data_IF_865880341564
#
_entry.id   IF_865880341564
#
_cell.length_a   1.000
_cell.length_b   1.000
_cell.length_c   1.000
_cell.angle_alpha   90.00
_cell.angle_beta   90.00
_cell.angle_gamma   90.00
#
_symmetry.space_group_name_H-M   'P 1'
#
loop_
_entity.id
_entity.type
_entity.pdbx_description
1 polymer ?
#
# COMPACT_ATOMS: atom_id res chain seq x y z
N UNK A 1 -12.20 -19.07 1.94
CA UNK A 1 -11.03 -20.21 2.33
C UNK A 1 -10.13 -20.28 0.91
N UNK A 2 -10.70 -20.30 0.24
CA UNK A 2 -10.31 -21.11 -1.43
C UNK A 2 -9.74 -19.93 -1.75
N UNK A 3 -9.98 -18.81 -1.79
CA UNK A 3 -9.06 -17.36 -1.95
C UNK A 3 -7.88 -17.09 -1.06
N UNK A 4 -7.92 -17.87 0.39
CA UNK A 4 -6.49 -17.34 1.31
C UNK A 4 -5.50 -18.81 0.82
N UNK A 5 -6.05 -19.51 0.58
CA UNK A 5 -5.58 -20.73 -0.03
C UNK A 5 -4.41 -20.10 -0.81
N UNK A 6 -4.88 -19.84 -1.56
CA UNK A 6 -4.57 -19.74 -3.50
C UNK A 6 -4.07 -18.51 -3.09
N UNK A 7 -4.19 -17.22 -2.47
CA UNK A 7 -2.78 -16.19 -1.77
C UNK A 7 -1.68 -16.87 -1.59
N UNK A 8 -1.65 -17.93 -0.47
CA UNK A 8 -0.29 -18.43 0.17
C UNK A 8 0.16 -19.56 -0.64
N UNK A 9 -0.45 -20.07 -1.58
CA UNK A 9 0.40 -20.70 -2.54
C UNK A 9 1.21 -19.94 -3.53
N UNK A 10 0.27 -18.88 -4.11
CA UNK A 10 0.91 -17.54 -4.75
C UNK A 10 2.08 -17.03 -4.20
N UNK A 11 2.07 -16.62 -3.06
CA UNK A 11 3.34 -16.04 -2.04
C UNK A 11 4.43 -16.95 -2.40
N UNK A 12 4.58 -18.25 -2.04
CA UNK A 12 5.34 -19.49 -2.01
C UNK A 12 6.22 -19.47 -3.68
N UNK A 13 5.49 -19.57 -4.57
CA UNK A 13 5.43 -19.85 -6.30
C UNK A 13 6.63 -18.53 -5.79
N UNK A 14 5.96 -17.10 -5.73
CA UNK A 14 6.96 -16.01 -6.09
C UNK A 14 8.17 -16.06 -5.15
N UNK A 15 8.60 -16.31 -3.79
CA UNK A 15 9.59 -16.37 -2.99
C UNK A 15 10.90 -17.36 -3.56
N UNK A 16 9.94 -18.90 -3.84
CA UNK A 16 10.98 -19.45 -4.45
C UNK A 16 11.26 -19.61 -5.86
N UNK A 17 10.34 -18.88 -6.55
CA UNK A 17 11.35 -18.44 -7.80
C UNK A 17 12.18 -17.39 -7.83
N UNK A 18 12.13 -16.51 -7.18
CA UNK A 18 13.12 -15.34 -6.71
C UNK A 18 14.31 -16.08 -6.41
N UNK A 19 13.95 -16.39 -5.25
CA UNK A 19 15.50 -17.47 -4.37
C UNK A 19 16.05 -18.32 -5.73
N UNK A 20 15.52 -19.05 -6.11
CA UNK A 20 16.05 -19.87 -7.45
C UNK A 20 16.98 -18.73 -8.88
N UNK A 21 15.99 -17.98 -9.35
CA UNK A 21 16.70 -16.97 -9.90
C UNK A 21 18.28 -16.33 -9.62
N UNK A 22 17.73 -15.93 -7.89
CA UNK A 22 19.21 -15.50 -7.63
C UNK A 22 20.09 -16.88 -7.65
N UNK A 23 20.31 -17.82 -7.19
CA UNK A 23 20.95 -18.76 -6.88
C UNK A 23 21.53 -19.39 -8.78
N UNK A 24 20.81 -19.07 -9.76
CA UNK A 24 20.90 -19.48 -10.46
C UNK A 24 21.80 -18.44 -11.71
N UNK A 25 21.36 -17.41 -11.49
CA UNK A 25 21.55 -16.02 -12.24
C UNK A 25 22.43 -14.95 -11.51
N UNK A 26 23.12 -14.97 -10.65
CA UNK A 26 23.85 -14.15 -9.80
C UNK A 26 24.64 -14.04 -10.53
N UNK A 27 25.91 -14.48 -11.29
CA UNK A 27 26.74 -13.98 -12.46
C UNK A 27 26.18 -13.25 -13.34
N UNK A 28 25.20 -13.31 -13.76
CA UNK A 28 24.65 -12.16 -14.84
C UNK A 28 23.51 -11.26 -14.60
N UNK A 29 23.29 -10.72 -13.76
CA UNK A 29 22.83 -10.20 -12.70
C UNK A 29 23.25 -8.49 -12.86
N UNK A 30 22.80 -7.09 -13.20
CA UNK A 30 23.52 -6.24 -12.73
C UNK A 30 23.65 -5.85 -11.61
N UNK A 31 25.03 -4.73 -11.38
CA UNK A 31 24.90 -5.01 -9.88
C UNK A 31 24.02 -4.10 -8.70
N UNK A 32 23.26 -3.41 -9.73
CA UNK A 32 22.08 -3.25 -8.54
C UNK A 32 21.21 -4.13 -8.25
N UNK A 33 20.63 -5.22 -8.97
CA UNK A 33 19.67 -6.04 -8.50
C UNK A 33 20.57 -7.08 -7.56
N UNK A 34 21.56 -7.38 -7.28
CA UNK A 34 22.58 -7.94 -6.44
C UNK A 34 22.34 -6.83 -5.38
N UNK A 35 22.38 -5.29 -5.59
CA UNK A 35 22.60 -4.95 -4.41
C UNK A 35 21.50 -4.92 -3.36
N UNK A 36 20.22 -5.12 -4.52
CA UNK A 36 18.71 -4.98 -3.55
C UNK A 36 18.30 -6.31 -3.22
N UNK A 37 18.63 -7.10 -3.80
CA UNK A 37 18.90 -8.89 -3.39
C UNK A 37 19.34 -9.04 -1.99
N UNK A 38 20.70 -8.71 -1.83
CA UNK A 38 21.25 -8.32 -0.16
C UNK A 38 21.02 -7.54 0.74
N UNK A 39 19.99 -6.20 0.43
CA UNK A 39 19.17 -5.35 1.43
C UNK A 39 17.93 -6.31 1.98
N UNK A 40 17.23 -6.94 0.66
CA UNK A 40 16.29 -7.54 1.50
C UNK A 40 16.21 -8.73 2.83
N UNK A 41 17.72 -9.78 2.70
CA UNK A 41 18.05 -10.52 3.44
C UNK A 41 18.84 -9.75 4.84
N UNK A 42 19.29 -8.00 4.49
CA UNK A 42 19.68 -7.44 5.94
C UNK A 42 18.48 -7.22 7.20
N UNK A 43 19.15 -7.52 8.30
CA UNK A 43 18.07 -7.10 9.32
C UNK A 43 17.61 -5.96 9.44
N UNK A 44 18.22 -5.15 9.53
CA UNK A 44 17.84 -3.69 9.49
C UNK A 44 16.67 -3.05 8.67
N UNK A 45 17.49 -3.94 7.07
CA UNK A 45 16.00 -3.16 6.19
C UNK A 45 15.01 -4.15 5.96
N UNK A 46 15.15 -5.58 6.45
CA UNK A 46 13.65 -6.24 6.57
C UNK A 46 12.75 -5.89 8.20
N UNK A 47 13.39 -4.96 9.12
CA UNK A 47 12.96 -4.61 9.95
C UNK A 47 11.70 -3.27 9.09
N UNK A 48 12.40 -2.44 8.42
CA UNK A 48 11.77 -1.27 7.85
C UNK A 48 10.69 -1.43 6.63
N UNK A 49 10.77 -3.19 5.96
CA UNK A 49 9.88 -3.63 5.13
C UNK A 49 8.84 -3.80 6.02
N UNK A 50 8.59 -4.69 6.86
CA UNK A 50 7.90 -5.39 7.71
C UNK A 50 7.03 -4.12 8.71
N UNK A 51 7.51 -3.08 8.98
CA UNK A 51 6.80 -1.88 9.85
C UNK A 51 6.19 -1.06 8.46
N UNK A 52 6.57 -0.69 7.32
CA UNK A 52 5.87 -0.19 6.52
C UNK A 52 4.88 -1.19 6.13
N UNK A 53 5.09 -2.45 5.96
CA UNK A 53 4.21 -3.44 5.21
C UNK A 53 2.54 -3.50 6.32
N UNK A 54 3.26 -3.31 7.57
CA UNK A 54 2.02 -2.89 8.36
C UNK A 54 1.13 -2.01 8.27
N UNK A 55 1.99 -0.72 8.30
CA UNK A 55 1.11 0.44 7.87
C UNK A 55 0.55 0.85 7.11
N UNK A 56 0.83 0.02 5.67
CA UNK A 56 0.12 -0.20 4.32
C UNK A 56 -1.43 -1.15 4.76
N UNK A 57 -1.27 -2.59 5.54
CA UNK A 57 -2.19 -2.88 5.62
C UNK A 57 -3.02 -2.17 6.63
N UNK A 58 -3.28 -1.49 7.56
CA UNK A 58 -3.40 -0.49 8.33
C UNK A 58 -4.70 -0.03 7.29
N UNK A 59 -3.50 1.12 6.90
CA UNK A 59 -3.87 2.00 5.58
C UNK A 59 -5.17 1.53 4.82
N UNK A 60 -4.97 0.24 4.39
CA UNK A 60 -5.50 -0.30 3.27
C UNK A 60 -7.21 -0.94 4.01
N UNK A 61 -7.03 -1.96 5.24
CA UNK A 61 -7.66 -1.99 5.83
C UNK A 61 -9.07 -1.14 5.85
N UNK A 62 -8.76 -0.23 7.15
CA UNK A 62 -9.88 1.24 6.92
C UNK A 62 -10.32 1.37 5.65
N UNK A 63 -9.46 1.35 4.62
CA UNK A 63 -10.27 1.96 3.35
C UNK A 63 -11.20 1.02 2.94
N UNK A 64 -10.99 -0.20 2.77
CA UNK A 64 -11.64 -1.91 2.62
C UNK A 64 -12.94 -1.69 3.23
N UNK A 65 -12.65 -1.66 4.71
CA UNK A 65 -13.54 -1.53 5.77
C UNK A 65 -14.54 -0.19 5.69
N UNK A 66 -14.53 1.15 4.82
CA UNK A 66 -15.48 2.06 4.74
C UNK A 66 -16.68 1.52 3.30
N UNK A 67 -15.41 0.87 2.16
CA UNK A 67 -16.14 0.91 1.07
C UNK A 67 -16.97 -0.38 1.55
N UNK A 68 -16.93 -1.28 2.11
CA UNK A 68 -17.58 -2.51 2.21
C UNK A 68 -18.53 -2.14 3.13
N UNK A 69 -18.96 -1.40 4.12
CA UNK A 69 -20.05 -0.88 4.64
C UNK A 69 -21.06 0.11 4.16
N UNK A 70 -20.44 0.24 3.00
CA UNK A 70 -21.68 1.41 1.91
C UNK A 70 -22.00 0.37 0.33
N UNK A 71 -21.39 -0.59 0.25
CA UNK A 71 -21.51 -1.61 -0.93
C UNK A 71 -23.04 -2.16 -0.41
N UNK A 72 -24.06 -2.35 -0.70
CA UNK A 72 -25.18 -3.44 -0.18
C UNK A 72 -25.51 -4.80 -1.23
N UNK A 73 -24.81 -4.63 -1.96
CA UNK A 73 -24.84 -6.04 -3.33
C UNK A 73 -23.68 -6.10 -3.40
N UNK A 74 -23.15 -7.50 -3.66
CA UNK A 74 -22.08 -8.18 -4.06
C UNK A 74 -21.90 -7.86 -5.43
N UNK A 75 -22.21 -7.69 -6.38
CA UNK A 75 -21.86 -7.14 -7.78
C UNK A 75 -21.43 -5.92 -8.00
N UNK A 76 -22.15 -4.66 -6.84
CA UNK A 76 -21.05 -3.54 -6.80
C UNK A 76 -19.91 -2.94 -5.81
N UNK A 77 -19.68 -4.51 -5.10
CA UNK A 77 -18.24 -4.72 -4.87
C UNK A 77 -16.82 -4.40 -5.40
N UNK A 78 -17.03 -4.79 -6.47
CA UNK A 78 -15.76 -4.63 -7.62
C UNK A 78 -15.98 -3.44 -8.06
N UNK A 79 -16.75 -2.45 -8.34
CA UNK A 79 -16.98 -1.34 -8.73
C UNK A 79 -16.25 -0.66 -7.43
N UNK A 80 -16.79 -0.16 -6.09
CA UNK A 80 -16.37 -0.01 -5.45
C UNK A 80 -14.71 0.20 -5.09
N UNK A 81 -14.41 -1.27 -4.99
CA UNK A 81 -12.74 -1.28 -4.53
C UNK A 81 -12.12 -0.82 -5.66
N UNK A 82 -12.65 -0.85 -6.96
CA UNK A 82 -11.68 -0.49 -8.41
C UNK A 82 -10.85 0.95 -8.52
N UNK A 83 -11.42 1.77 -7.51
CA UNK A 83 -10.44 2.98 -7.66
C UNK A 83 -8.99 2.76 -6.72
N UNK A 84 -9.57 2.19 -5.83
CA UNK A 84 -8.79 1.92 -4.95
C UNK A 84 -7.42 0.73 -4.94
N UNK A 85 -7.38 0.14 -5.86
CA UNK A 85 -7.04 -1.07 -6.87
C UNK A 85 -5.85 -0.10 -7.81
N UNK A 86 -6.11 1.17 -8.56
CA UNK A 86 -6.08 1.87 -9.44
C UNK A 86 -4.72 2.78 -8.27
N UNK A 87 -5.27 3.47 -7.15
CA UNK A 87 -4.26 3.77 -6.75
C UNK A 87 -3.12 2.82 -5.93
N UNK A 88 -3.17 1.70 -5.97
CA UNK A 88 -2.54 0.49 -5.20
C UNK A 88 -1.72 0.21 -6.76
N UNK A 89 -1.75 -0.21 -7.94
CA UNK A 89 -1.53 0.10 -8.72
C UNK A 89 -0.32 0.92 -9.51
N UNK A 90 -1.09 1.95 -9.25
CA UNK A 90 -0.24 3.46 -8.92
C UNK A 90 1.49 3.65 -8.50
N UNK A 91 0.74 3.23 -7.20
CA UNK A 91 1.87 2.79 -5.99
C UNK A 91 3.25 2.04 -6.55
N UNK A 92 2.30 0.62 -7.04
CA UNK A 92 3.44 -0.69 -7.78
C UNK A 92 4.09 0.08 -8.74
N UNK A 93 4.20 0.71 -9.99
CA UNK A 93 4.38 1.37 -11.30
C UNK A 93 5.39 2.27 -10.72
N UNK A 94 5.18 3.51 -9.76
CA UNK A 94 6.14 4.24 -8.83
C UNK A 94 7.31 3.60 -8.62
N UNK A 95 7.20 2.76 -7.67
CA UNK A 95 8.40 1.68 -6.79
C UNK A 95 8.89 1.06 -7.86
N UNK A 96 8.46 0.71 -9.25
CA UNK A 96 8.99 -0.08 -9.95
C UNK A 96 9.75 0.72 -10.81
N UNK A 97 9.40 2.27 -11.18
CA UNK A 97 10.43 3.10 -11.96
C UNK A 97 11.70 3.42 -11.00
N UNK A 98 11.43 3.51 -9.81
CA UNK A 98 12.46 3.46 -8.78
C UNK A 98 13.69 2.62 -8.89
N UNK A 99 13.16 1.40 -9.35
CA UNK A 99 14.13 0.01 -8.97
C UNK A 99 15.00 0.14 -10.75
N UNK A 100 14.26 0.46 -11.43
CA UNK A 100 15.05 0.25 -12.92
C UNK A 100 15.82 1.73 -13.19
N UNK A 101 15.15 3.42 -12.89
CA UNK A 101 15.35 4.76 -13.16
C UNK A 101 16.64 5.51 -12.14
N UNK A 102 16.39 4.72 -10.73
CA UNK A 102 16.93 5.31 -9.44
C UNK A 102 15.94 6.92 -9.10
N UNK A 103 16.59 7.39 -8.46
CA UNK A 103 15.70 8.25 -7.78
C UNK A 103 15.27 9.82 -9.27
N UNK A 104 13.97 9.50 -9.68
CA UNK A 104 13.50 10.58 -10.40
C UNK A 104 12.68 11.46 -8.73
N UNK A 105 12.19 12.76 -9.22
CA UNK A 105 11.41 13.70 -8.71
C UNK A 105 10.42 12.49 -8.06
N UNK A 106 9.19 12.39 -9.29
CA UNK A 106 8.15 11.77 -8.84
C UNK A 106 7.63 10.34 -7.92
N UNK A 107 9.41 9.80 -7.81
CA UNK A 107 9.85 9.06 -6.78
C UNK A 107 10.09 9.72 -5.40
N UNK A 108 10.62 10.53 -5.44
CA UNK A 108 10.72 11.75 -4.23
C UNK A 108 9.49 11.77 -3.49
N UNK A 109 8.72 12.73 -4.67
CA UNK A 109 7.56 13.01 -3.82
C UNK A 109 6.32 12.11 -3.38
N UNK A 110 5.92 10.54 -4.61
CA UNK A 110 5.29 9.69 -4.05
C UNK A 110 5.93 9.19 -2.62
N UNK A 111 7.24 8.90 -2.22
CA UNK A 111 7.57 8.42 -1.03
C UNK A 111 7.28 9.50 -0.09
N UNK A 112 6.40 10.58 0.14
CA UNK A 112 5.52 11.33 1.40
C UNK A 112 4.35 11.24 1.31
N UNK A 113 3.61 10.90 0.01
CA UNK A 113 2.32 10.23 0.12
C UNK A 113 1.98 9.25 0.21
N UNK A 114 1.10 9.36 1.53
CA UNK A 114 0.83 8.38 2.22
C UNK A 114 0.38 6.81 1.61
N UNK A 115 -0.22 7.22 0.77
CA UNK A 115 -0.71 5.96 -0.32
C UNK A 115 0.58 5.12 -0.79
N UNK A 116 1.22 6.22 -1.07
CA UNK A 116 2.15 5.95 -2.47
C UNK A 116 4.06 5.06 -1.28
N UNK A 117 3.86 5.91 -0.09
CA UNK A 117 4.52 5.56 0.59
C UNK A 117 5.14 4.47 1.11
N UNK A 118 4.03 3.86 1.79
CA UNK A 118 3.84 2.77 1.86
C UNK A 118 4.95 1.91 1.67
N UNK A 119 4.69 1.86 -0.49
CA UNK A 119 5.84 0.88 -1.15
C UNK A 119 7.11 1.67 -1.19
N UNK A 120 6.67 2.86 -1.87
CA UNK A 120 7.82 3.41 -2.55
C UNK A 120 9.14 3.73 -1.47
N UNK A 121 9.08 4.37 -0.22
CA UNK A 121 9.64 4.59 0.41
C UNK A 121 10.71 3.48 0.81
N UNK A 122 10.59 2.16 1.11
CA UNK A 122 11.52 1.21 1.58
C UNK A 122 12.12 0.97 -0.01
N UNK A 123 11.39 0.71 -0.84
CA UNK A 123 11.97 0.52 -1.94
C UNK A 123 13.06 1.48 -2.46
N UNK A 124 12.39 2.97 -2.19
CA UNK A 124 13.86 3.96 -2.55
C UNK A 124 15.28 4.13 -1.17
N UNK A 125 14.63 3.51 -0.27
CA UNK A 125 16.02 3.22 0.77
C UNK A 125 16.57 2.35 0.34
N UNK A 126 16.07 1.26 -0.11
CA UNK A 126 17.19 0.24 -0.78
C UNK A 126 17.89 0.31 -1.32
N UNK A 127 17.57 1.03 -2.76
CA UNK A 127 18.74 1.39 -3.83
C UNK A 127 19.46 2.29 -3.39
N UNK A 128 18.73 3.54 -2.19
CA UNK A 128 19.50 4.81 -2.13
C UNK A 128 19.35 4.79 -1.10
N UNK A 129 20.77 5.94 -0.69
CA UNK A 129 21.09 5.99 0.85
C UNK A 129 20.23 7.23 0.82
N UNK A 130 18.70 7.06 1.23
CA UNK A 130 18.24 7.63 1.79
C UNK A 130 18.36 8.63 3.12
N UNK A 131 18.09 9.90 3.30
CA UNK A 131 18.89 10.73 4.55
C UNK A 131 17.16 10.00 5.66
N UNK A 132 17.67 9.91 7.24
CA UNK A 132 17.12 9.63 8.22
C UNK A 132 15.79 10.75 8.12
N UNK A 133 15.94 11.71 8.19
CA UNK A 133 14.87 13.00 8.46
C UNK A 133 13.43 12.30 7.55
N UNK A 134 13.80 12.26 6.07
CA UNK A 134 12.91 11.39 5.12
C UNK A 134 12.12 10.51 5.48
N UNK A 135 13.02 9.55 6.11
CA UNK A 135 11.81 8.65 6.38
C UNK A 135 11.39 8.68 7.44
N UNK A 136 11.65 9.00 8.42
CA UNK A 136 10.96 9.88 9.72
C UNK A 136 9.97 10.54 9.26
N UNK A 137 10.26 11.36 8.87
CA UNK A 137 8.96 12.49 8.12
C UNK A 137 8.07 11.76 7.34
N UNK A 138 8.56 10.86 6.34
CA UNK A 138 7.07 10.33 5.78
C UNK A 138 6.49 9.11 6.44
N UNK A 139 7.21 8.17 7.14
CA UNK A 139 6.85 7.52 8.25
C UNK A 139 5.57 8.47 9.27
N UNK A 140 6.20 9.58 9.91
CA UNK A 140 5.31 10.39 10.74
C UNK A 140 3.79 11.13 10.13
N UNK A 141 4.02 10.94 8.81
CA UNK A 141 2.88 11.62 8.11
C UNK A 141 2.05 10.58 7.81
N UNK A 142 2.36 9.07 6.91
CA UNK A 142 1.24 7.88 7.23
C UNK A 142 0.75 7.54 8.14
N UNK A 143 1.51 7.48 9.38
CA UNK A 143 0.88 7.67 10.93
C UNK A 143 -0.44 8.31 11.41
N UNK A 144 0.07 10.29 10.99
CA UNK A 144 -0.78 10.63 11.19
C UNK A 144 -1.94 10.68 10.07
N UNK A 145 -1.99 10.40 8.80
CA UNK A 145 -2.82 9.92 7.48
C UNK A 145 -3.69 8.61 8.27
N UNK A 146 -3.06 7.72 8.18
CA UNK A 146 -3.87 6.55 8.94
C UNK A 146 -4.80 7.00 9.68
N UNK A 147 -4.32 7.68 11.09
CA UNK A 147 -5.11 8.02 12.13
C UNK A 147 -6.20 8.83 12.08
N UNK A 148 -5.85 9.79 11.38
CA UNK A 148 -7.15 10.50 10.45
C UNK A 148 -7.96 10.26 9.79
N UNK A 149 -7.36 9.03 8.88
CA UNK A 149 -8.00 8.32 7.59
C UNK A 149 -8.98 6.92 8.45
N UNK A 150 -8.79 6.29 9.62
CA UNK A 150 -9.29 5.57 10.16
C UNK A 150 -10.46 6.06 11.16
N UNK A 151 -10.21 7.47 11.49
CA UNK A 151 -11.76 8.29 12.27
C UNK A 151 -13.01 8.44 11.08
N UNK A 152 -11.78 8.85 9.47
CA UNK A 152 -13.53 9.18 8.77
C UNK A 152 -14.09 7.65 8.08
N UNK A 153 -12.99 6.72 8.73
CA UNK A 153 -13.79 5.39 7.98
C UNK A 153 -14.62 4.67 9.35
N UNK A 154 -14.15 4.94 10.45
CA UNK A 154 -15.71 4.93 11.21
C UNK A 154 -16.59 5.66 11.09
N UNK A 155 -16.41 6.46 10.87
CA UNK A 155 -17.65 7.28 10.44
C UNK A 155 -18.62 7.20 9.76
N UNK A 156 -18.13 6.68 8.31
CA UNK A 156 -18.58 5.63 7.06
C UNK A 156 -19.20 4.73 7.52
N UNK A 157 -18.17 4.09 8.56
CA UNK A 157 -19.11 2.22 8.86
C UNK A 157 -20.46 2.60 9.88
N UNK A 158 -20.09 3.98 10.60
CA UNK A 158 -21.71 4.24 11.05
C UNK A 158 -22.71 4.78 10.61
N UNK A 159 -22.70 5.15 9.25
CA UNK A 159 -23.19 5.78 8.65
C UNK A 159 -24.10 4.51 7.78
N UNK A 160 -22.81 4.42 7.02
CA UNK A 160 -23.34 2.82 6.31
C UNK A 160 -24.41 1.78 6.66
N UNK A 161 -24.14 1.31 8.12
CA UNK A 161 -24.93 0.80 9.30
C UNK A 161 -26.57 0.83 9.44
N UNK A 162 -26.34 2.52 9.15
CA UNK A 162 -27.51 3.47 9.34
C UNK A 162 -28.78 3.29 8.24
N UNK A 163 -28.25 3.29 6.81
CA UNK A 163 -28.76 3.71 5.81
C UNK A 163 -28.85 3.32 5.01
N UNK A 164 -29.01 1.28 5.31
CA UNK A 164 -29.26 0.43 4.48
C UNK A 164 -30.84 1.13 3.71
N UNK A 165 -30.21 0.97 2.39
CA UNK A 165 -31.44 0.03 1.44
C UNK A 165 -31.24 1.61 0.33
N UNK A 166 -31.17 2.85 0.78
CA UNK A 166 -30.40 3.87 -0.42
C UNK A 166 -29.12 4.17 -0.93
N UNK A 167 -29.52 3.49 -2.39
CA UNK A 167 -28.13 3.82 -3.00
C UNK A 167 -27.31 5.06 -2.93
N UNK A 168 -26.62 5.46 -2.33
CA UNK A 168 -25.62 6.62 -2.47
C UNK A 168 -24.11 6.58 -3.28
N UNK A 169 -24.20 7.88 -3.97
CA UNK A 169 -22.73 7.37 -4.92
C UNK A 169 -22.27 8.15 -3.48
N UNK A 170 -20.70 7.18 -3.68
CA UNK A 170 -19.67 6.96 -3.16
C UNK A 170 -19.02 8.32 -2.29
N UNK A 171 -19.26 9.38 -3.23
CA UNK A 171 -18.83 10.84 -3.41
C UNK A 171 -19.93 11.72 -2.25
N UNK A 172 -21.22 11.46 -2.46
CA UNK A 172 -22.16 11.86 -1.96
C UNK A 172 -21.68 11.47 -0.21
N UNK A 173 -21.76 10.13 0.50
CA UNK A 173 -21.61 9.43 1.59
C UNK A 173 -20.75 10.03 2.05
N UNK A 174 -19.21 10.32 1.35
CA UNK A 174 -17.66 11.23 2.12
C UNK A 174 -17.81 12.67 1.95
N UNK A 175 -18.90 13.57 1.04
CA UNK A 175 -19.29 14.94 1.14
C UNK A 175 -20.34 14.76 2.55
N UNK A 176 -21.06 14.05 2.56
CA UNK A 176 -21.85 13.91 3.88
C UNK A 176 -21.74 13.84 5.22
N UNK A 177 -20.75 12.63 5.19
CA UNK A 177 -19.90 12.49 6.64
C UNK A 177 -18.61 13.42 6.94
N UNK A 178 -18.28 14.19 5.92
CA UNK A 178 -17.08 14.85 5.97
C UNK A 178 -18.29 16.86 6.52
N UNK A 179 -19.37 16.79 5.82
CA UNK A 179 -19.58 18.23 6.31
C UNK A 179 -21.51 17.81 7.19
N UNK A 180 -21.67 16.90 7.68
CA UNK A 180 -22.72 16.70 8.75
C UNK A 180 -21.66 17.28 9.82
N UNK A 181 -21.95 18.23 10.18
CA UNK A 181 -22.48 18.92 11.30
C UNK A 181 -23.52 18.52 11.86
N UNK A 182 -22.60 17.49 13.34
CA UNK A 182 -24.30 17.32 14.57
C UNK A 182 -24.32 18.77 14.94
#
# INVERSE_FOLDING_TARGET
LAVTCASVIQCGIIFTSGLVSYFIFKGMYPKMALLIAKSMFDLSMLGMYIFYFVLGLLLYMFIFAALGSVVSRMEDVNNAISPVMFLFIASYMIAMSALQGGESIVVKIASWIPFFSVMVMPIRNAITTVAAYEVIGSTVLTIIFIYLFARISIRIYRWGTLNYGNKPNFFKVCKEVLFSKQ
#
